data_IF_136645352456
#
_entry.id   IF_136645352456
#
_cell.length_a   1.000
_cell.length_b   1.000
_cell.length_c   1.000
_cell.angle_alpha   90.00
_cell.angle_beta   90.00
_cell.angle_gamma   90.00
#
_symmetry.space_group_name_H-M   'P 1'
#
loop_
_entity.id
_entity.type
_entity.pdbx_description
1 polymer ?
#
# COMPACT_ATOMS: atom_id res chain seq x y z
N UNK A 1 -12.54 -43.09 11.39
CA UNK A 1 -11.58 -43.60 10.04
C UNK A 1 -11.85 -42.23 9.23
N UNK A 2 -13.29 -41.65 8.85
CA UNK A 2 -12.91 -40.72 7.74
C UNK A 2 -12.14 -39.47 8.57
N UNK A 3 -12.14 -38.90 9.56
CA UNK A 3 -11.22 -37.81 9.94
C UNK A 3 -9.70 -38.45 9.97
N UNK A 4 -9.37 -39.78 10.28
CA UNK A 4 -8.25 -40.05 9.73
C UNK A 4 -7.85 -39.99 8.47
N UNK A 5 -8.55 -40.39 7.83
CA UNK A 5 -8.14 -40.05 6.61
C UNK A 5 -7.88 -39.00 5.90
N UNK A 6 -8.90 -38.19 6.04
CA UNK A 6 -8.87 -36.49 6.04
C UNK A 6 -7.40 -35.72 6.77
N UNK A 7 -6.86 -36.36 7.53
CA UNK A 7 -5.88 -35.87 7.98
C UNK A 7 -4.52 -36.26 7.15
N UNK A 8 -4.61 -37.60 6.96
CA UNK A 8 -3.52 -38.01 5.56
C UNK A 8 -3.53 -37.62 4.52
N UNK A 9 -4.53 -37.44 4.18
CA UNK A 9 -5.09 -36.43 2.27
C UNK A 9 -4.99 -35.26 2.34
N UNK A 10 -4.85 -34.49 3.70
CA UNK A 10 -4.23 -32.72 3.97
C UNK A 10 -2.83 -33.02 4.46
N UNK A 11 -1.87 -34.15 5.02
CA UNK A 11 -0.75 -34.22 4.94
C UNK A 11 -0.31 -34.21 3.24
N UNK A 12 -0.54 -35.39 2.99
CA UNK A 12 -0.04 -35.66 1.43
C UNK A 12 -0.06 -34.05 0.10
N UNK A 13 -1.12 -33.63 0.38
CA UNK A 13 -1.34 -32.44 -0.09
C UNK A 13 -0.32 -31.22 0.43
N UNK A 14 -0.20 -31.44 1.32
CA UNK A 14 1.00 -30.28 1.58
C UNK A 14 2.78 -30.52 1.40
N UNK A 15 2.94 -31.96 0.75
CA UNK A 15 3.84 -32.26 0.78
C UNK A 15 4.59 -31.06 -0.30
N UNK A 16 3.81 -30.74 -1.35
CA UNK A 16 4.29 -30.22 -2.65
C UNK A 16 4.32 -28.48 -2.11
N UNK A 17 3.68 -27.95 -1.43
CA UNK A 17 3.50 -26.67 -0.81
C UNK A 17 5.23 -26.82 0.00
N UNK A 18 5.43 -27.61 1.10
CA UNK A 18 6.04 -27.78 1.85
C UNK A 18 7.49 -27.86 1.24
N UNK A 19 7.71 -28.68 -0.12
CA UNK A 19 8.92 -28.54 -1.11
C UNK A 19 9.21 -27.14 -1.67
N UNK A 20 8.04 -26.54 -1.95
CA UNK A 20 8.34 -25.43 -2.65
C UNK A 20 8.89 -24.17 -1.82
N UNK A 21 8.31 -24.12 -0.38
CA UNK A 21 8.43 -23.30 0.62
C UNK A 21 9.98 -23.45 0.93
N UNK A 22 10.42 -24.67 1.23
CA UNK A 22 11.50 -25.04 1.61
C UNK A 22 12.65 -24.76 0.27
N UNK A 23 12.65 -24.77 -0.65
CA UNK A 23 13.25 -23.98 -1.90
C UNK A 23 13.03 -22.24 -1.83
N UNK A 24 11.92 -21.84 -1.49
CA UNK A 24 12.06 -20.19 -1.33
C UNK A 24 12.79 -19.88 -0.29
N UNK A 25 12.66 -20.39 0.76
CA UNK A 25 13.40 -20.75 2.13
C UNK A 25 14.93 -20.88 1.48
N UNK A 26 15.47 -21.23 0.67
CA UNK A 26 16.98 -21.36 0.29
C UNK A 26 17.66 -20.35 -1.13
N UNK A 27 16.14 -20.00 -1.34
CA UNK A 27 16.57 -18.46 -2.40
C UNK A 27 16.43 -17.49 -1.44
N UNK A 28 15.75 -17.04 -0.42
CA UNK A 28 15.68 -16.00 0.60
C UNK A 28 17.07 -16.02 1.51
N UNK A 29 17.45 -17.14 1.82
CA UNK A 29 19.39 -17.43 2.72
C UNK A 29 20.06 -16.44 1.35
N UNK A 30 19.84 -17.23 0.18
CA UNK A 30 21.09 -16.72 -0.75
C UNK A 30 21.31 -15.27 -1.20
N UNK A 31 19.91 -15.22 -0.95
CA UNK A 31 19.73 -13.12 -1.35
C UNK A 31 20.16 -12.64 -0.09
N UNK A 32 19.71 -12.98 0.85
CA UNK A 32 20.36 -11.98 2.10
C UNK A 32 21.79 -12.32 2.54
N UNK A 33 22.21 -13.94 1.96
CA UNK A 33 24.06 -13.47 2.16
C UNK A 33 24.67 -13.01 0.82
N UNK A 34 24.01 -13.03 0.20
CA UNK A 34 24.61 -12.18 -1.55
C UNK A 34 24.69 -10.93 -1.31
N UNK A 35 23.94 -10.10 -0.35
CA UNK A 35 23.09 -8.45 -0.85
C UNK A 35 22.10 -8.43 -1.47
N UNK A 36 21.90 -9.42 -2.33
CA UNK A 36 20.79 -8.44 -3.65
C UNK A 36 19.66 -7.84 -2.86
N UNK A 37 19.20 -7.55 -2.05
CA UNK A 37 18.21 -6.74 -1.34
C UNK A 37 19.04 -5.32 -1.64
N UNK A 38 20.04 -4.77 -1.56
CA UNK A 38 20.52 -3.43 -1.55
C UNK A 38 20.23 -3.36 -2.81
N UNK A 39 20.78 -3.87 -3.76
CA UNK A 39 21.36 -4.04 -5.24
C UNK A 39 19.38 -4.03 -5.97
N UNK A 40 19.38 -4.93 -5.30
CA UNK A 40 17.49 -3.99 -5.93
C UNK A 40 16.91 -2.79 -5.40
N UNK A 41 16.96 -2.30 -4.14
CA UNK A 41 16.82 -0.89 -4.12
C UNK A 41 17.62 0.18 -4.67
N UNK A 42 18.75 -0.27 -5.20
CA UNK A 42 19.64 0.79 -5.87
C UNK A 42 19.18 0.51 -7.38
N UNK A 43 18.52 -0.56 -7.55
CA UNK A 43 18.12 -0.57 -9.28
C UNK A 43 16.64 -0.31 -9.06
N UNK A 44 16.18 -0.67 -8.49
CA UNK A 44 14.45 0.43 -8.06
C UNK A 44 14.62 1.99 -8.01
N UNK A 45 15.68 2.24 -7.26
CA UNK A 45 15.73 3.74 -7.08
C UNK A 45 16.38 4.67 -8.92
N UNK A 46 17.44 3.54 -9.26
CA UNK A 46 17.92 3.95 -10.43
C UNK A 46 16.59 4.18 -11.51
N UNK A 47 15.90 3.05 -11.54
CA UNK A 47 14.78 3.50 -12.43
C UNK A 47 13.61 4.35 -12.08
N UNK A 48 13.42 5.05 -10.59
CA UNK A 48 12.32 5.56 -10.29
C UNK A 48 12.90 6.81 -10.16
N UNK A 49 13.96 7.61 -9.94
CA UNK A 49 14.50 8.46 -10.05
C UNK A 49 13.85 9.58 -8.78
N UNK A 50 13.72 9.15 -7.74
CA UNK A 50 13.23 9.63 -6.61
C UNK A 50 11.87 9.58 -6.67
N UNK A 51 10.69 9.23 -7.85
CA UNK A 51 9.78 9.17 -8.07
C UNK A 51 8.61 8.00 -7.48
N UNK A 52 8.19 8.70 -6.46
CA UNK A 52 7.51 7.24 -5.56
C UNK A 52 6.13 6.64 -6.57
N UNK A 53 5.73 6.75 -7.61
CA UNK A 53 4.88 6.03 -8.64
C UNK A 53 5.56 5.66 -9.36
N UNK A 54 6.83 5.58 -10.38
CA UNK A 54 7.77 5.18 -11.06
C UNK A 54 8.01 4.14 -9.96
N UNK A 55 8.23 3.81 -8.95
CA UNK A 55 8.79 3.29 -8.06
C UNK A 55 8.22 2.07 -7.49
N UNK A 56 6.94 1.96 -7.29
CA UNK A 56 5.77 1.32 -7.24
C UNK A 56 5.34 0.66 -8.10
N UNK A 57 5.30 1.49 -9.68
CA UNK A 57 4.67 0.99 -10.58
C UNK A 57 6.07 -0.41 -11.18
N UNK A 58 7.29 0.05 -10.94
CA UNK A 58 8.12 -1.24 -10.99
C UNK A 58 8.60 -2.22 -10.18
N UNK A 59 8.45 -2.03 -9.08
CA UNK A 59 8.16 -3.04 -8.02
C UNK A 59 7.02 -3.84 -8.05
N UNK A 60 5.42 -3.06 -8.13
CA UNK A 60 4.62 -4.06 -8.98
C UNK A 60 4.68 -5.11 -9.75
N UNK A 61 5.39 -4.41 -11.15
CA UNK A 61 6.20 -5.30 -11.88
C UNK A 61 6.79 -6.28 -11.79
N UNK A 62 8.12 -5.62 -10.96
CA UNK A 62 8.90 -7.18 -10.44
C UNK A 62 8.09 -8.29 -9.55
N UNK A 63 7.42 -8.19 -8.76
CA UNK A 63 6.61 -8.46 -7.95
C UNK A 63 5.97 -9.60 -9.00
N UNK A 64 4.51 -9.03 -10.29
CA UNK A 64 3.75 -10.02 -10.70
C UNK A 64 5.22 -11.05 -11.71
N UNK A 65 6.55 -10.59 -12.13
CA UNK A 65 7.25 -11.35 -12.62
C UNK A 65 7.59 -12.42 -11.84
N UNK A 66 8.01 -12.37 -11.03
CA UNK A 66 8.50 -12.82 -9.78
C UNK A 66 7.61 -13.91 -9.26
N UNK A 67 5.89 -13.56 -9.34
CA UNK A 67 5.13 -14.36 -8.79
C UNK A 67 4.86 -15.39 -9.78
N UNK A 68 5.19 -15.28 -10.82
CA UNK A 68 4.51 -16.10 -12.15
C UNK A 68 4.75 -17.45 -12.32
N UNK A 69 3.87 -18.34 -12.05
CA UNK A 69 3.96 -20.19 -11.87
C UNK A 69 4.69 -20.53 -10.80
N UNK A 70 5.00 -20.00 -9.43
CA UNK A 70 4.82 -20.54 -8.03
C UNK A 70 3.71 -20.62 -7.46
N UNK A 71 3.54 -21.55 -6.14
CA UNK A 71 2.20 -21.53 -5.00
C UNK A 71 2.44 -20.27 -4.83
N UNK A 72 0.98 -19.89 -4.21
CA UNK A 72 0.93 -18.45 -3.15
C UNK A 72 1.77 -18.43 -2.49
N UNK A 73 2.02 -19.72 -0.89
CA UNK A 73 2.58 -19.45 -0.19
C UNK A 73 4.06 -19.10 -0.73
N UNK A 74 4.68 -20.06 -1.33
CA UNK A 74 5.85 -19.74 -1.40
C UNK A 74 6.77 -18.69 -1.98
N UNK A 75 5.74 -18.23 -3.76
CA UNK A 75 5.17 -16.74 -4.03
C UNK A 75 5.54 -15.56 -3.00
N UNK A 76 4.99 -15.54 -1.94
CA UNK A 76 4.68 -15.00 -1.01
C UNK A 76 6.36 -14.79 0.07
N UNK A 77 6.69 -15.73 0.69
CA UNK A 77 7.98 -16.00 0.87
C UNK A 77 9.15 -15.13 -0.20
N UNK A 78 9.00 -15.23 -1.46
CA UNK A 78 9.85 -14.64 -2.18
C UNK A 78 9.89 -12.86 -2.32
N UNK A 79 8.52 -13.17 -2.50
CA UNK A 79 8.10 -11.31 -3.18
C UNK A 79 8.52 -10.72 -1.82
N UNK A 80 8.03 -10.97 -0.54
CA UNK A 80 8.16 -10.13 0.40
C UNK A 80 9.45 -9.71 1.10
N UNK A 81 10.29 -10.79 0.90
CA UNK A 81 12.03 -11.31 1.23
C UNK A 81 12.86 -10.14 0.43
N UNK A 82 12.23 -10.24 -1.25
CA UNK A 82 13.10 -9.09 -1.56
C UNK A 82 12.77 -7.54 -2.13
N UNK A 83 11.15 -7.75 -1.66
CA UNK A 83 10.93 -6.64 -2.73
C UNK A 83 10.06 -5.37 -1.66
N UNK A 84 9.92 -6.00 -0.12
CA UNK A 84 9.02 -5.35 0.18
C UNK A 84 10.12 -4.25 1.30
N UNK A 85 11.04 -4.95 1.78
CA UNK A 85 12.49 -3.71 2.11
C UNK A 85 12.34 -2.83 0.93
N UNK A 86 12.59 -2.89 -0.07
CA UNK A 86 12.81 -2.02 -0.94
C UNK A 86 11.39 -0.69 -0.82
N UNK A 87 10.38 -1.12 -1.33
CA UNK A 87 9.32 -0.56 -0.81
C UNK A 87 9.34 0.08 0.37
N UNK A 88 9.76 -0.48 1.66
CA UNK A 88 10.29 0.71 2.73
C UNK A 88 11.05 1.17 2.86
N UNK A 89 12.27 1.19 2.51
CA UNK A 89 13.44 2.16 2.05
C UNK A 89 13.30 2.81 1.08
N UNK A 90 12.89 3.25 -0.20
CA UNK A 90 12.69 3.77 -0.96
C UNK A 90 11.34 4.53 -1.03
N UNK A 91 10.00 4.56 0.11
CA UNK A 91 9.40 5.19 0.35
C UNK A 91 9.95 6.22 1.41
N UNK A 92 10.81 5.43 2.43
CA UNK A 92 11.03 6.55 3.54
C UNK A 92 12.30 7.43 2.97
N UNK A 93 13.39 7.09 1.87
CA UNK A 93 13.65 8.09 1.17
C UNK A 93 12.46 9.00 0.46
N UNK A 94 11.94 8.39 -0.35
CA UNK A 94 10.90 9.95 -0.58
C UNK A 94 10.20 10.62 0.04
N UNK A 95 10.38 10.17 1.39
CA UNK A 95 9.63 10.84 2.80
C UNK A 95 7.57 10.41 2.60
N UNK A 96 7.46 8.96 2.39
CA UNK A 96 6.50 8.82 2.60
C UNK A 96 6.56 7.13 3.48
N UNK A 97 6.08 7.97 4.75
CA UNK A 97 5.98 6.23 5.42
C UNK A 97 4.74 5.34 5.12
N UNK A 98 5.03 4.12 4.85
CA UNK A 98 4.32 3.33 4.65
C UNK A 98 3.85 2.34 5.92
N UNK A 99 2.71 1.74 6.49
CA UNK A 99 2.71 1.05 7.21
C UNK A 99 3.66 -0.27 6.53
N UNK A 100 4.03 -1.66 7.30
CA UNK A 100 5.04 -2.59 7.11
C UNK A 100 3.51 -3.22 6.84
N UNK A 101 2.23 -3.48 7.15
CA UNK A 101 1.16 -4.28 6.67
C UNK A 101 0.82 -3.69 4.93
N UNK A 102 0.91 -3.04 4.87
CA UNK A 102 -0.07 -2.23 3.53
C UNK A 102 1.17 -2.28 2.81
N UNK A 103 2.86 -2.58 3.04
CA UNK A 103 3.77 -3.20 1.96
C UNK A 103 3.90 -4.96 1.60
N UNK A 104 3.85 -4.95 2.62
CA UNK A 104 3.40 -6.81 2.63
C UNK A 104 2.36 -6.99 2.08
N UNK A 105 1.18 -6.58 1.93
CA UNK A 105 -0.37 -7.03 1.32
C UNK A 105 -0.19 -6.41 -0.35
N UNK A 106 0.78 -5.19 -0.54
CA UNK A 106 1.30 -4.56 -1.39
C UNK A 106 1.76 -5.84 -2.62
N UNK A 107 2.88 -6.25 -2.26
CA UNK A 107 3.49 -7.21 -2.99
C UNK A 107 3.03 -8.53 -3.15
N UNK A 108 2.27 -8.44 -2.28
CA UNK A 108 1.70 -10.21 -1.85
C UNK A 108 0.23 -10.17 -3.32
N UNK A 109 -0.10 -8.78 -3.39
CA UNK A 109 -1.48 -9.13 -4.09
C UNK A 109 -0.86 -8.54 -5.70
N UNK A 110 0.38 -7.96 -5.64
CA UNK A 110 1.31 -8.58 -6.95
C UNK A 110 1.42 -9.63 -7.12
N UNK A 111 2.46 -9.95 -6.62
CA UNK A 111 2.63 -11.86 -6.82
C UNK A 111 1.80 -12.42 -6.83
N UNK A 112 0.45 -12.33 -6.27
CA UNK A 112 -0.32 -13.61 -6.55
C UNK A 112 -1.69 -13.16 -8.00
N UNK A 113 -1.35 -11.72 -8.25
CA UNK A 113 -1.61 -11.51 -9.98
C UNK A 113 -1.34 -12.81 -11.08
N UNK A 114 -0.26 -12.71 -10.72
CA UNK A 114 0.62 -14.11 -11.60
C UNK A 114 -0.49 -14.91 -12.11
N UNK A 115 -1.43 -15.39 -11.13
CA UNK A 115 -2.43 -16.33 -11.54
C UNK A 115 -3.51 -16.40 -12.07
N UNK A 116 -3.63 -14.84 -12.40
CA UNK A 116 -4.81 -14.26 -13.33
C UNK A 116 -4.01 -14.20 -14.39
N UNK A 117 -3.41 -13.81 -14.60
CA UNK A 117 -2.37 -12.89 -15.68
C UNK A 117 -1.73 -13.73 -16.73
N UNK A 118 -1.71 -13.48 -17.79
CA UNK A 118 -1.25 -14.31 -19.13
C UNK A 118 -0.18 -13.87 -18.92
N UNK A 119 1.01 -14.64 -19.50
CA UNK A 119 0.34 -16.32 -20.20
C UNK A 119 0.58 -17.48 -19.12
N UNK A 120 0.58 -17.03 -17.40
CA UNK A 120 0.57 -18.02 -16.91
C UNK A 120 -0.64 -18.28 -16.04
N UNK A 121 -1.44 -17.43 -15.66
CA UNK A 121 -2.87 -17.80 -15.50
C UNK A 121 -3.52 -19.03 -15.32
N UNK A 122 -3.04 -19.55 -14.27
CA UNK A 122 -3.84 -21.05 -13.46
C UNK A 122 -4.80 -21.20 -13.66
N UNK A 123 -5.84 -19.78 -13.20
CA UNK A 123 -6.69 -20.00 -12.56
C UNK A 123 -7.53 -20.05 -13.94
N UNK A 124 -6.90 -19.13 -15.15
CA UNK A 124 -8.15 -18.63 -16.65
C UNK A 124 -7.82 -20.15 -17.06
N UNK A 125 -7.02 -20.96 -17.54
CA UNK A 125 -6.44 -22.38 -17.74
C UNK A 125 -7.92 -23.20 -17.13
N UNK A 126 -7.78 -23.47 -15.96
CA UNK A 126 -8.62 -24.17 -15.52
C UNK A 126 -10.11 -23.69 -15.62
N UNK A 127 -10.29 -22.59 -16.03
CA UNK A 127 -11.96 -21.97 -16.29
C UNK A 127 -12.15 -22.21 -17.90
N UNK A 128 -11.23 -22.13 -18.73
CA UNK A 128 -11.03 -22.18 -20.47
C UNK A 128 -11.08 -23.92 -20.68
N UNK A 129 -10.66 -24.54 -20.13
CA UNK A 129 -11.07 -26.27 -19.64
C UNK A 129 -12.19 -26.44 -19.65
N UNK A 130 -13.13 -25.71 -18.89
CA UNK A 130 -14.23 -26.11 -18.68
C UNK A 130 -15.66 -25.37 -19.11
N UNK A 131 -15.05 -24.60 -19.95
CA UNK A 131 -15.69 -23.69 -20.36
C UNK A 131 -15.13 -23.89 -22.28
N UNK A 132 -14.48 -24.02 -22.81
CA UNK A 132 -13.80 -24.61 -24.22
C UNK A 132 -13.33 -23.53 -25.40
N UNK A 133 -13.23 -22.57 -24.17
CA UNK A 133 -12.57 -21.36 -24.84
C UNK A 133 -11.03 -21.34 -25.03
N UNK A 134 -10.56 -20.04 -25.27
CA UNK A 134 -8.94 -19.88 -25.33
C UNK A 134 -8.60 -19.76 -24.23
N UNK A 135 -7.41 -19.92 -23.59
CA UNK A 135 -7.11 -19.69 -22.76
C UNK A 135 -6.48 -18.23 -22.05
N UNK A 136 -6.07 -17.92 -22.85
CA UNK A 136 -5.14 -16.88 -23.32
C UNK A 136 -6.34 -15.62 -23.18
N UNK A 137 -7.48 -15.80 -24.18
CA UNK A 137 -8.77 -14.82 -24.22
C UNK A 137 -9.08 -14.69 -22.80
N UNK A 138 -9.92 -15.77 -22.32
CA UNK A 138 -10.29 -15.89 -21.06
C UNK A 138 -9.37 -15.27 -20.16
N UNK A 139 -7.73 -15.06 -19.77
CA UNK A 139 -7.00 -14.89 -19.06
C UNK A 139 -7.19 -12.95 -19.16
N UNK A 140 -6.70 -12.44 -20.41
CA UNK A 140 -7.37 -11.43 -21.14
C UNK A 140 -8.89 -10.62 -19.99
N UNK A 141 -9.56 -11.60 -20.38
CA UNK A 141 -10.75 -10.78 -19.93
C UNK A 141 -10.91 -11.17 -18.07
N UNK A 142 -10.42 -11.73 -17.73
CA UNK A 142 -10.35 -12.18 -16.25
C UNK A 142 -9.86 -11.21 -15.81
N UNK A 143 -8.56 -10.69 -16.21
CA UNK A 143 -7.23 -9.84 -15.89
C UNK A 143 -8.30 -8.52 -16.04
N UNK A 144 -8.73 -8.10 -16.98
CA UNK A 144 -9.78 -6.95 -17.52
C UNK A 144 -11.04 -6.64 -16.13
N UNK A 145 -11.24 -8.04 -15.55
CA UNK A 145 -12.71 -7.78 -14.72
C UNK A 145 -11.68 -7.42 -13.29
N UNK A 146 -10.65 -8.28 -13.13
CA UNK A 146 -9.82 -8.05 -11.78
C UNK A 146 -8.91 -6.82 -11.57
N UNK A 147 -8.92 -5.93 -12.90
CA UNK A 147 -8.52 -4.66 -12.85
C UNK A 147 -8.29 -3.76 -11.69
N UNK A 148 -9.79 -4.02 -10.73
CA UNK A 148 -9.78 -3.21 -9.51
C UNK A 148 -8.95 -3.71 -8.32
N UNK A 149 -8.27 -4.83 -8.71
CA UNK A 149 -7.71 -5.46 -7.45
C UNK A 149 -5.67 -5.16 -7.89
N UNK A 150 -5.85 -4.90 -9.08
CA UNK A 150 -4.41 -4.27 -9.33
C UNK A 150 -4.68 -2.63 -8.75
N UNK A 151 -5.67 -1.85 -8.81
CA UNK A 151 -5.35 -0.81 -8.63
C UNK A 151 -5.48 -0.24 -6.87
N UNK A 152 -6.11 -1.03 -6.54
CA UNK A 152 -6.41 -0.80 -5.13
C UNK A 152 -5.07 -1.13 -3.69
N UNK A 153 -4.13 -1.69 -4.48
CA UNK A 153 -3.06 -1.57 -3.58
C UNK A 153 -2.25 -0.21 -3.59
N UNK A 154 -2.39 0.47 -4.58
CA UNK A 154 -1.67 2.05 -4.98
C UNK A 154 -2.55 2.91 -4.11
N UNK A 155 -3.85 2.61 -3.77
CA UNK A 155 -4.58 3.66 -3.43
C UNK A 155 -4.68 3.09 -1.56
N UNK A 156 -4.18 1.75 -1.04
CA UNK A 156 -3.85 1.86 -0.06
C UNK A 156 -2.45 2.05 0.91
N UNK A 157 -1.33 1.99 -0.03
CA UNK A 157 -0.32 2.42 0.00
C UNK A 157 -0.32 3.93 0.61
N UNK A 158 -1.02 5.00 0.10
CA UNK A 158 -0.93 5.97 0.28
C UNK A 158 -2.68 6.69 1.02
N UNK A 159 -3.20 6.09 0.97
CA UNK A 159 -4.53 5.80 2.27
C UNK A 159 -4.84 4.46 2.79
N UNK A 160 -4.10 3.90 3.83
CA UNK A 160 -4.12 2.86 4.40
C UNK A 160 -5.54 2.61 5.61
N UNK A 161 -6.03 3.58 5.40
CA UNK A 161 -7.75 3.48 6.11
C UNK A 161 -8.22 2.48 5.67
N UNK A 162 -7.76 2.10 4.45
CA UNK A 162 -8.72 0.79 3.64
C UNK A 162 -7.87 -0.14 4.40
N UNK A 163 -7.26 -0.34 4.86
CA UNK A 163 -6.66 -1.63 5.86
C UNK A 163 -6.82 -1.69 7.08
N UNK A 164 -8.24 -0.70 7.64
CA UNK A 164 -8.60 -0.21 8.94
C UNK A 164 -7.34 0.32 9.81
N UNK A 165 -6.41 0.70 9.21
CA UNK A 165 -5.61 1.27 9.94
C UNK A 165 -5.70 3.11 10.29
N UNK A 166 -5.89 3.16 11.60
CA UNK A 166 -5.86 4.19 11.95
C UNK A 166 -7.54 4.98 12.01
N UNK A 167 -8.45 3.55 12.43
CA UNK A 167 -9.89 4.12 12.05
C UNK A 167 -10.54 4.08 13.52
N UNK A 168 -11.07 5.31 13.90
CA UNK A 168 -10.70 5.10 15.38
C UNK A 168 -12.94 5.57 15.74
N UNK A 169 -13.51 4.40 15.97
CA UNK A 169 -14.71 4.12 16.40
C UNK A 169 -15.62 4.04 14.99
N UNK A 170 -17.19 3.88 15.37
CA UNK A 170 -18.13 3.68 14.42
C UNK A 170 -18.24 4.54 13.49
N UNK A 171 -18.19 5.51 13.66
CA UNK A 171 -18.89 6.79 12.76
C UNK A 171 -17.87 6.50 11.83
N UNK A 172 -16.54 6.41 12.07
CA UNK A 172 -15.25 6.92 10.93
C UNK A 172 -15.55 5.35 9.71
N UNK A 173 -15.24 4.17 10.74
CA UNK A 173 -15.69 3.13 9.81
C UNK A 173 -16.94 3.03 8.89
N UNK A 174 -18.23 3.27 9.62
CA UNK A 174 -19.77 3.20 8.22
C UNK A 174 -18.84 3.87 7.26
N UNK A 175 -18.54 5.40 7.80
CA UNK A 175 -18.06 6.54 6.51
C UNK A 175 -17.21 5.83 5.43
N UNK A 176 -15.99 4.95 6.09
CA UNK A 176 -15.00 4.57 4.99
C UNK A 176 -16.08 3.37 4.12
N UNK A 177 -16.59 2.11 5.33
CA UNK A 177 -17.51 1.66 4.46
C UNK A 177 -17.97 1.86 3.43
N UNK A 178 -18.66 2.64 3.53
CA UNK A 178 -19.76 3.54 3.01
C UNK A 178 -19.10 3.97 1.21
N UNK A 179 -17.94 4.81 1.43
CA UNK A 179 -17.62 5.14 0.34
C UNK A 179 -16.50 4.42 -0.80
N UNK A 180 -16.05 3.27 -0.09
CA UNK A 180 -15.02 1.76 -0.80
C UNK A 180 -16.39 1.41 -1.00
N UNK A 181 -17.29 1.32 -0.56
CA UNK A 181 -18.59 0.58 -1.43
C UNK A 181 -19.11 1.36 -2.49
N UNK A 182 -18.82 2.63 -2.27
CA UNK A 182 -19.79 3.34 -3.61
C UNK A 182 -18.66 3.31 -4.49
N UNK A 183 -17.14 3.52 -4.43
CA UNK A 183 -15.78 4.08 -5.06
C UNK A 183 -16.01 2.58 -6.10
N UNK A 184 -16.13 1.08 -5.44
CA UNK A 184 -16.01 0.10 -5.73
C UNK A 184 -16.74 -0.36 -6.68
N UNK A 185 -18.07 0.34 -6.76
CA UNK A 185 -19.36 0.28 -7.37
C UNK A 185 -19.23 1.05 -8.63
N UNK A 186 -18.66 2.00 -8.67
CA UNK A 186 -18.34 3.07 -9.61
C UNK A 186 -17.56 3.03 -10.25
N UNK A 187 -16.62 2.31 -9.80
CA UNK A 187 -15.40 1.82 -10.78
C UNK A 187 -15.49 0.82 -11.41
N UNK A 188 -16.25 -0.39 -11.19
CA UNK A 188 -16.99 -1.28 -11.44
C UNK A 188 -18.16 -0.64 -12.92
N UNK A 189 -18.23 0.60 -12.86
CA UNK A 189 -19.31 0.98 -14.07
C UNK A 189 -18.56 1.69 -15.00
N UNK A 190 -17.07 2.16 -14.57
CA UNK A 190 -15.93 3.07 -15.19
C UNK A 190 -15.47 1.79 -16.27
N UNK A 191 -14.96 0.29 -15.45
CA UNK A 191 -14.45 -0.25 -16.40
C UNK A 191 -15.34 -1.24 -17.08
N UNK A 192 -16.41 -1.56 -17.11
CA UNK A 192 -17.50 -2.19 -17.77
C UNK A 192 -18.01 -0.79 -18.78
N UNK A 193 -18.06 0.24 -18.59
CA UNK A 193 -18.52 1.52 -19.69
C UNK A 193 -20.35 1.51 -19.12
N UNK A 194 -20.59 1.10 -18.80
CA UNK A 194 -22.28 1.00 -18.13
C UNK A 194 -22.39 1.23 -17.06
N UNK A 195 -23.21 2.12 -16.70
CA UNK A 195 -23.89 2.83 -15.12
C UNK A 195 -25.35 2.73 -15.02
N UNK A 196 -25.78 3.22 -16.08
CA UNK A 196 -27.77 2.48 -15.65
C UNK A 196 -27.63 2.49 -17.26
N UNK A 197 -26.95 3.30 -18.64
CA UNK A 197 -26.95 3.27 -19.70
C UNK A 197 -25.77 2.77 -19.85
N UNK A 198 -25.08 2.45 -21.37
CA UNK A 198 -23.53 2.61 -21.87
C UNK A 198 -23.25 3.88 -21.38
N UNK A 199 -22.19 4.64 -21.31
CA UNK A 199 -21.69 5.66 -20.93
C UNK A 199 -21.07 6.37 -22.28
N UNK A 200 -21.46 7.49 -21.82
CA UNK A 200 -20.93 8.24 -23.21
C UNK A 200 -18.75 8.40 -22.38
N UNK A 201 -17.58 8.27 -23.29
CA UNK A 201 -16.34 8.56 -22.84
C UNK A 201 -16.03 10.16 -21.71
N UNK A 202 -16.85 10.99 -22.06
CA UNK A 202 -17.05 11.84 -20.69
C UNK A 202 -17.91 11.63 -19.27
N UNK A 203 -18.68 10.68 -19.40
CA UNK A 203 -19.41 10.09 -18.61
C UNK A 203 -18.45 9.13 -17.46
N UNK A 204 -17.70 8.63 -18.27
CA UNK A 204 -16.84 7.48 -18.04
C UNK A 204 -15.74 8.25 -17.03
N UNK A 205 -15.18 9.55 -17.92
CA UNK A 205 -14.51 10.53 -17.02
C UNK A 205 -14.40 11.09 -15.70
N UNK A 206 -15.99 11.61 -15.79
CA UNK A 206 -16.59 11.73 -14.40
C UNK A 206 -16.28 10.97 -13.50
N UNK A 207 -17.28 9.83 -13.78
CA UNK A 207 -17.01 9.01 -12.83
C UNK A 207 -15.68 7.71 -12.65
N UNK A 208 -14.76 8.20 -13.36
CA UNK A 208 -13.34 8.05 -12.67
C UNK A 208 -12.80 9.20 -11.95
N UNK A 209 -12.75 10.51 -12.45
CA UNK A 209 -12.94 11.48 -11.30
C UNK A 209 -13.46 11.41 -9.88
N UNK A 210 -14.53 11.05 -9.86
CA UNK A 210 -15.51 10.41 -8.81
C UNK A 210 -14.92 9.34 -7.80
N UNK A 211 -14.58 8.28 -8.67
CA UNK A 211 -13.68 7.45 -7.92
C UNK A 211 -12.52 7.88 -7.18
N UNK A 212 -12.01 8.33 -8.08
CA UNK A 212 -10.34 9.07 -7.12
C UNK A 212 -10.79 9.97 -6.03
N UNK A 213 -11.84 10.73 -6.31
CA UNK A 213 -11.86 11.49 -4.83
C UNK A 213 -12.64 10.55 -3.74
N UNK A 214 -13.37 9.47 -3.95
CA UNK A 214 -13.34 8.30 -2.94
C UNK A 214 -12.49 7.89 -2.32
N UNK A 215 -11.82 7.37 -2.94
CA UNK A 215 -10.63 6.57 -2.63
C UNK A 215 -9.52 7.41 -2.09
N UNK A 216 -9.46 8.31 -2.34
CA UNK A 216 -7.80 9.16 -2.07
C UNK A 216 -8.14 10.73 -2.21
N UNK A 217 -9.36 11.05 -1.02
CA UNK A 217 -9.90 12.16 -1.02
C UNK A 217 -8.48 13.16 -0.38
N UNK A 218 -7.27 12.52 0.39
CA UNK A 218 -6.27 13.41 1.11
C UNK A 218 -5.13 14.16 0.08
N UNK A 219 -5.20 13.18 -1.36
CA UNK A 219 -4.66 13.89 -2.36
C UNK A 219 -4.93 15.56 -2.88
N UNK A 220 -6.38 15.89 -2.56
CA UNK A 220 -7.22 16.79 -3.35
C UNK A 220 -7.11 17.76 -1.53
N UNK A 221 -6.65 17.32 -0.49
CA UNK A 221 -6.56 17.89 0.85
C UNK A 221 -5.22 18.64 0.49
N UNK A 222 -4.25 17.58 0.20
CA UNK A 222 -2.50 17.61 0.79
C UNK A 222 -2.21 18.79 -0.25
N UNK A 223 -3.03 19.00 -1.44
CA UNK A 223 -2.86 20.06 -2.80
C UNK A 223 -3.35 21.73 -1.72
N UNK A 224 -4.22 21.47 -0.88
CA UNK A 224 -4.85 22.73 -0.49
C UNK A 224 -3.84 23.05 0.73
N UNK A 225 -4.02 21.81 1.96
CA UNK A 225 -3.13 22.40 3.04
C UNK A 225 -2.49 21.04 3.20
N UNK A 226 -1.07 20.84 3.33
CA UNK A 226 -0.61 19.49 3.97
C UNK A 226 -0.58 19.18 5.45
N UNK A 227 -0.40 17.84 4.65
CA UNK A 227 -0.85 17.13 6.32
C UNK A 227 0.02 17.01 7.16
N UNK A 228 1.13 17.23 7.15
CA UNK A 228 2.25 17.43 7.97
C UNK A 228 3.31 19.07 7.82
N UNK A 229 3.32 19.60 9.09
CA UNK A 229 4.67 20.48 8.99
C UNK A 229 5.49 19.86 9.59
N UNK A 230 7.13 20.75 8.92
CA UNK A 230 8.45 20.41 9.42
C UNK A 230 9.03 21.41 10.81
N UNK A 231 8.65 20.23 11.68
CA UNK A 231 9.22 21.30 13.07
C UNK A 231 10.68 20.70 13.08
N UNK A 232 11.31 21.93 14.30
CA UNK A 232 12.74 21.93 14.15
C UNK A 232 13.24 21.01 15.06
N UNK A 233 14.17 19.95 14.79
CA UNK A 233 14.76 18.70 15.68
C UNK A 233 14.72 19.06 16.86
N UNK A 234 15.25 19.82 17.60
CA UNK A 234 15.00 20.46 18.92
C UNK A 234 13.46 20.21 19.61
N UNK A 235 12.44 20.47 18.95
CA UNK A 235 11.16 20.10 19.43
C UNK A 235 10.87 18.54 19.85
N UNK A 236 11.45 17.46 19.48
CA UNK A 236 11.51 15.96 19.21
C UNK A 236 10.68 15.92 20.39
N UNK A 237 11.67 16.18 21.51
CA UNK A 237 10.81 15.98 23.03
C UNK A 237 9.32 16.05 23.25
N UNK A 238 9.17 17.64 22.92
CA UNK A 238 8.09 17.76 23.18
C UNK A 238 6.98 17.53 22.49
N UNK A 239 7.38 17.36 21.04
CA UNK A 239 6.42 15.99 20.06
C UNK A 239 6.50 14.73 21.10
N UNK A 240 7.26 14.07 21.17
CA UNK A 240 7.09 12.54 21.79
C UNK A 240 6.57 12.83 23.15
N UNK A 241 6.68 14.24 23.56
CA UNK A 241 5.58 14.07 25.06
C UNK A 241 4.00 14.13 24.10
N UNK A 242 3.72 14.87 23.66
CA UNK A 242 2.12 15.49 23.37
C UNK A 242 1.36 14.02 22.03
N UNK A 243 2.38 13.43 22.05
CA UNK A 243 1.57 12.19 20.59
C UNK A 243 0.86 11.25 21.42
N UNK A 244 0.18 10.94 21.01
CA UNK A 244 -0.79 9.86 21.79
C UNK A 244 -0.08 8.29 21.77
N UNK A 245 -1.05 6.91 22.09
CA UNK A 245 -0.49 5.95 22.33
C UNK A 245 -0.42 5.70 20.82
N UNK A 246 -1.73 5.06 20.60
CA UNK A 246 -1.70 5.39 19.04
C UNK A 246 -0.93 5.53 17.82
N UNK A 247 -0.82 6.82 17.93
CA UNK A 247 -0.04 7.43 17.16
C UNK A 247 1.22 7.47 16.63
N UNK A 248 2.28 7.98 15.94
CA UNK A 248 3.37 7.90 15.82
C UNK A 248 4.21 9.44 15.58
N UNK A 249 5.48 9.03 16.57
CA UNK A 249 6.48 10.11 16.62
C UNK A 249 7.29 10.19 14.86
N UNK A 250 6.77 11.16 13.48
CA UNK A 250 7.57 10.92 12.58
C UNK A 250 8.70 12.21 12.32
N UNK A 251 9.96 11.85 11.80
CA UNK A 251 10.95 11.93 11.86
C UNK A 251 11.65 12.34 10.65
N UNK A 252 12.37 12.93 10.44
CA UNK A 252 12.78 13.11 8.93
C UNK A 252 14.67 13.05 9.50
N UNK A 253 15.09 12.22 9.06
CA UNK A 253 17.17 11.61 9.48
C UNK A 253 17.86 11.85 7.84
N UNK A 254 18.73 12.45 8.21
CA UNK A 254 19.90 12.21 7.15
C UNK A 254 21.31 12.20 7.67
N UNK A 255 22.19 11.23 6.92
CA UNK A 255 23.22 10.14 7.21
C UNK A 255 23.92 9.79 5.96
N UNK A 256 25.24 9.38 6.51
CA UNK A 256 25.49 8.80 5.20
C UNK A 256 25.82 7.23 5.30
N UNK A 257 25.17 6.62 4.18
CA UNK A 257 25.21 5.00 4.56
C UNK A 257 26.30 4.57 4.60
N UNK A 258 26.55 2.98 4.72
CA UNK A 258 27.60 2.06 4.52
C UNK A 258 28.29 2.56 3.38
N UNK A 259 27.81 2.67 2.37
CA UNK A 259 28.43 2.88 1.17
C UNK A 259 28.81 4.14 0.64
N UNK A 260 28.58 5.27 1.52
CA UNK A 260 29.49 6.54 1.57
C UNK A 260 28.09 7.73 0.84
N UNK A 261 27.30 6.88 0.88
CA UNK A 261 26.07 7.83 0.03
C UNK A 261 25.26 8.49 0.77
N UNK A 262 25.11 10.49 0.64
CA UNK A 262 24.28 11.11 1.73
C UNK A 262 22.94 10.85 1.16
N UNK A 263 21.93 9.97 2.43
CA UNK A 263 20.40 9.87 2.36
C UNK A 263 19.70 10.48 3.26
N UNK A 264 18.66 10.81 3.15
CA UNK A 264 17.70 11.53 3.79
C UNK A 264 16.43 10.88 3.59
N UNK A 265 15.86 10.38 4.89
CA UNK A 265 14.95 9.51 5.11
C UNK A 265 13.89 9.85 5.88
N UNK A 266 12.43 9.34 5.52
CA UNK A 266 11.77 9.50 6.88
C UNK A 266 11.76 8.31 7.51
N UNK A 267 11.23 8.44 9.10
CA UNK A 267 10.88 7.67 9.47
C UNK A 267 10.09 7.49 11.01
N UNK A 268 9.28 6.48 11.15
CA UNK A 268 8.20 6.38 12.12
C UNK A 268 8.48 6.09 13.36
N UNK A 269 7.90 6.16 14.14
CA UNK A 269 8.23 5.55 15.51
C UNK A 269 7.12 6.09 16.87
N UNK A 270 6.44 4.49 17.20
CA UNK A 270 5.29 4.36 18.01
C UNK A 270 6.13 3.69 19.71
N UNK A 271 5.30 5.36 20.61
CA UNK A 271 6.53 5.70 21.40
C UNK A 271 5.51 4.37 22.40
N UNK A 272 4.23 3.87 22.28
CA UNK A 272 3.26 3.24 23.52
C UNK A 272 3.01 4.33 24.35
N UNK A 273 2.72 3.76 25.63
CA UNK A 273 1.95 4.67 26.72
C UNK A 273 2.36 6.25 26.65
N UNK A 274 1.75 7.22 26.83
CA UNK A 274 1.62 8.29 27.13
C UNK A 274 2.27 8.66 28.33
N UNK A 275 3.22 9.67 28.35
CA UNK A 275 3.77 9.50 29.61
C UNK A 275 4.51 10.92 30.06
N UNK A 276 4.80 11.93 30.62
CA UNK A 276 4.75 12.99 31.21
C UNK A 276 6.15 13.66 30.30
N UNK A 277 7.31 12.80 29.98
CA UNK A 277 8.80 12.92 29.80
C UNK A 277 8.64 12.18 28.33
N UNK A 278 8.75 13.12 27.38
CA UNK A 278 8.74 12.89 26.22
C UNK A 278 10.63 11.55 25.97
N UNK A 279 11.52 12.12 26.46
CA UNK A 279 12.76 11.93 26.55
C UNK A 279 12.99 10.19 26.69
N UNK A 280 12.22 9.99 28.21
CA UNK A 280 11.83 8.66 28.70
C UNK A 280 11.54 8.17 27.77
N UNK A 281 10.13 8.60 26.99
CA UNK A 281 9.58 7.55 26.21
C UNK A 281 10.49 6.92 24.97
N UNK A 282 10.89 7.89 23.77
CA UNK A 282 12.14 7.35 22.72
C UNK A 282 13.10 6.48 23.68
N UNK A 283 13.65 6.72 24.75
CA UNK A 283 14.75 6.00 25.27
C UNK A 283 13.61 4.52 25.43
N UNK A 284 12.05 4.32 26.01
CA UNK A 284 11.65 3.22 26.18
C UNK A 284 11.51 2.51 24.90
N UNK A 285 11.18 2.99 23.88
CA UNK A 285 11.00 2.90 22.44
C UNK A 285 12.39 2.31 21.57
N UNK A 286 13.70 2.86 22.68
CA UNK A 286 14.96 2.12 22.04
C UNK A 286 16.05 2.89 21.36
N UNK A 287 15.26 4.52 21.76
CA UNK A 287 15.82 5.39 20.57
C UNK A 287 16.49 6.49 21.80
N UNK A 288 17.70 7.07 21.68
CA UNK A 288 18.71 8.10 22.54
C UNK A 288 19.03 8.91 21.65
N UNK A 289 18.59 10.11 21.53
CA UNK A 289 18.70 11.55 20.73
C UNK A 289 20.05 12.06 21.71
N UNK A 290 21.39 12.53 21.00
CA UNK A 290 21.85 13.75 21.76
C UNK A 290 21.79 15.22 20.96
N UNK A 291 21.79 16.40 21.61
CA UNK A 291 21.36 17.12 20.77
C UNK A 291 22.89 17.88 21.06
N UNK A 292 23.60 17.99 20.15
CA UNK A 292 24.65 18.95 19.50
C UNK A 292 24.78 20.75 18.91
N UNK A 293 24.20 21.24 19.90
CA UNK A 293 24.05 22.94 19.75
C UNK A 293 22.84 22.62 19.23
N UNK A 294 22.40 23.08 17.46
CA UNK A 294 21.14 23.86 16.89
C UNK A 294 20.72 21.94 16.34
N UNK A 295 21.75 21.18 16.00
CA UNK A 295 21.39 19.77 15.60
C UNK A 295 20.99 18.78 16.84
N UNK A 296 20.15 17.67 16.16
CA UNK A 296 19.94 16.58 17.25
C UNK A 296 20.37 15.36 16.37
N UNK A 297 21.24 14.71 16.94
CA UNK A 297 22.09 13.59 16.44
C UNK A 297 21.20 12.50 17.17
N UNK A 298 21.22 10.83 16.36
CA UNK A 298 20.95 10.03 16.82
C UNK A 298 21.96 9.23 17.42
N UNK A 299 22.11 9.04 19.36
CA UNK A 299 23.10 8.66 19.77
C UNK A 299 23.47 7.13 19.93
N UNK A 300 21.89 6.60 20.36
CA UNK A 300 21.92 4.78 20.24
C UNK A 300 20.35 4.69 20.01
N UNK A 301 20.81 3.94 19.13
CA UNK A 301 19.45 2.74 18.71
C UNK A 301 19.86 1.38 19.59
N UNK A 302 19.15 1.20 20.26
CA UNK A 302 18.98 -0.44 20.71
C UNK A 302 18.69 -1.35 19.91
N UNK A 303 19.72 -2.21 19.85
CA UNK A 303 19.17 -3.68 19.06
C UNK A 303 18.03 -4.22 19.44
N UNK A 304 16.95 -4.72 18.88
CA UNK A 304 16.15 -5.61 19.00
C UNK A 304 14.92 -4.58 18.57
N UNK A 305 14.81 -3.33 19.23
CA UNK A 305 13.56 -2.56 19.19
C UNK A 305 12.86 -2.02 18.64
N UNK A 306 11.60 -1.19 18.60
CA UNK A 306 10.82 -0.58 18.11
C UNK A 306 11.68 0.51 16.93
N UNK A 307 12.58 1.05 17.53
CA UNK A 307 13.69 1.91 17.37
C UNK A 307 14.38 1.33 15.69
N UNK A 308 15.00 0.31 15.75
CA UNK A 308 15.81 -0.56 15.24
C UNK A 308 14.75 -0.80 14.21
N UNK A 309 13.77 -1.13 14.05
CA UNK A 309 12.69 -2.18 13.34
C UNK A 309 12.08 -0.91 12.65
N UNK A 310 11.98 0.45 12.70
CA UNK A 310 11.27 1.33 12.31
C UNK A 310 12.39 2.15 11.60
N UNK A 311 13.93 1.51 11.22
CA UNK A 311 15.11 2.15 10.19
C UNK A 311 15.81 3.39 10.71
N UNK A 312 15.97 3.78 12.82
CA UNK A 312 16.60 4.47 12.99
C UNK A 312 18.18 3.93 13.08
N UNK A 313 19.14 4.62 12.50
CA UNK A 313 20.29 4.30 12.47
C UNK A 313 21.44 5.72 13.43
N UNK A 314 21.84 4.98 14.29
CA UNK A 314 23.18 5.51 15.00
C UNK A 314 23.96 6.42 14.36
N UNK A 315 24.61 7.45 14.44
CA UNK A 315 25.43 8.73 13.94
C UNK A 315 24.95 9.73 13.09
N UNK A 316 23.31 9.34 12.53
CA UNK A 316 22.88 9.89 11.54
C UNK A 316 22.18 11.16 12.52
N UNK A 317 21.86 12.48 11.55
CA UNK A 317 21.16 13.53 12.05
C UNK A 317 19.86 13.46 12.27
N UNK A 318 18.72 14.30 12.99
CA UNK A 318 17.89 14.41 12.74
C UNK A 318 17.72 15.97 12.62
N UNK A 319 17.22 15.92 11.26
CA UNK A 319 17.04 17.41 10.29
C UNK A 319 15.58 17.69 10.99
N UNK A 320 14.24 17.27 11.24
CA UNK A 320 13.43 17.50 11.34
C UNK A 320 12.32 16.75 12.39
N UNK A 321 10.89 17.22 12.68
CA UNK A 321 10.05 16.20 13.23
C UNK A 321 8.82 16.68 11.87
N UNK A 322 8.18 15.85 12.06
CA UNK A 322 6.71 15.98 10.99
C UNK A 322 5.22 16.04 12.20
N UNK A 323 4.68 17.09 12.49
CA UNK A 323 3.58 17.25 13.11
C UNK A 323 2.40 17.32 12.45
N UNK A 324 1.40 16.79 12.93
CA UNK A 324 -0.47 17.06 12.30
C UNK A 324 -0.50 18.31 11.71
N UNK A 325 -0.90 18.89 10.81
CA UNK A 325 -1.60 20.41 10.61
C UNK A 325 -3.04 20.26 11.10
N UNK A 326 -3.51 21.12 11.62
CA UNK A 326 -4.94 21.66 12.24
C UNK A 326 -5.81 21.88 10.78
N UNK A 327 -5.76 21.09 9.79
CA UNK A 327 -6.28 21.34 8.45
C UNK A 327 -7.86 20.37 8.55
N UNK A 328 -8.88 21.39 7.52
CA UNK A 328 -9.68 20.63 7.66
C UNK A 328 -9.88 18.94 7.38
N UNK A 329 -11.09 18.56 7.31
CA UNK A 329 -11.19 17.16 7.14
C UNK A 329 -10.85 16.63 5.76
N UNK A 330 -10.19 15.43 5.08
CA UNK A 330 -10.55 15.39 3.60
C UNK A 330 -11.89 14.68 3.12
N UNK A 331 -12.47 14.74 3.85
CA UNK A 331 -13.96 13.68 3.35
C UNK A 331 -15.15 15.13 2.99
N UNK A 332 -14.33 16.06 2.67
CA UNK A 332 -15.22 17.26 2.18
C UNK A 332 -15.05 16.59 0.41
N UNK A 333 -14.35 16.21 0.01
CA UNK A 333 -14.19 15.52 -1.14
C UNK A 333 -14.78 14.41 -1.48
N UNK A 334 -16.08 14.45 -0.25
CA UNK A 334 -17.09 12.56 -0.86
C UNK A 334 -18.07 13.51 -1.62
N UNK A 335 -18.38 15.38 -0.83
CA UNK A 335 -19.44 16.07 -1.99
C UNK A 335 -19.26 16.29 -3.32
N UNK A 336 -17.98 16.98 -3.68
CA UNK A 336 -17.97 16.75 -5.32
C UNK A 336 -17.90 15.42 -5.88
N UNK A 337 -17.44 14.23 -5.27
CA UNK A 337 -17.86 12.72 -5.81
C UNK A 337 -19.13 12.41 -6.03
N UNK A 338 -19.56 12.72 -5.02
CA UNK A 338 -21.45 12.38 -5.15
C UNK A 338 -22.16 13.05 -6.27
N UNK A 339 -21.40 14.67 -6.35
CA UNK A 339 -22.13 15.51 -7.34
C UNK A 339 -21.72 15.32 -9.20
N UNK A 340 -20.49 14.53 -8.88
CA UNK A 340 -20.32 13.77 -10.26
C UNK A 340 -20.95 13.01 -10.46
N UNK A 341 -21.30 11.83 -9.51
CA UNK A 341 -22.29 11.11 -9.69
C UNK A 341 -23.42 10.82 -10.28
N UNK A 342 -24.02 12.39 -9.60
CA UNK A 342 -25.47 12.62 -9.53
C UNK A 342 -25.80 13.22 -10.67
N UNK A 343 -24.70 14.12 -11.51
CA UNK A 343 -24.49 15.05 -12.69
C UNK A 343 -24.54 13.17 -14.00
N UNK A 344 -24.03 12.48 -13.75
CA UNK A 344 -23.76 11.49 -14.71
C UNK A 344 -25.51 11.37 -14.96
N UNK A 345 -25.69 10.48 -13.46
CA UNK A 345 -27.00 9.55 -13.08
C UNK A 345 -28.00 10.11 -13.83
N UNK A 346 -28.05 11.64 -13.76
CA UNK A 346 -29.25 12.37 -14.27
C UNK A 346 -28.88 12.59 -15.33
N UNK A 347 -28.11 13.49 -16.49
CA UNK A 347 -27.84 12.89 -17.53
C UNK A 347 -28.22 11.69 -18.00
N UNK A 348 -28.08 10.49 -17.60
CA UNK A 348 -28.15 8.95 -18.56
C UNK A 348 -29.76 9.23 -18.13
N UNK A 349 -30.77 9.39 -16.91
CA UNK A 349 -31.68 9.40 -16.58
C UNK A 349 -32.26 10.18 -17.72
N UNK A 350 -32.30 11.28 -18.27
CA UNK A 350 -32.81 11.73 -19.28
C UNK A 350 -32.54 11.04 -20.83
N UNK A 351 -31.82 9.88 -21.04
CA UNK A 351 -31.40 9.44 -21.94
C UNK A 351 -32.37 7.98 -22.11
N UNK A 352 -32.39 7.75 -20.78
CA UNK A 352 -33.49 6.55 -20.78
C UNK A 352 -34.93 7.12 -21.32
N UNK A 353 -35.79 8.15 -20.73
CA UNK A 353 -36.47 8.22 -21.04
C UNK A 353 -36.85 9.01 -22.71
N UNK A 354 -35.75 8.72 -23.38
CA UNK A 354 -36.26 9.42 -24.56
C UNK A 354 -35.61 8.08 -25.87
N UNK A 355 -35.43 7.06 -24.99
CA UNK A 355 -35.73 5.88 -26.02
C UNK A 355 -37.08 5.40 -25.93
N UNK A 356 -37.97 5.35 -27.46
CA UNK A 356 -38.91 4.75 -27.18
C UNK A 356 -39.09 3.53 -27.00
N UNK A 357 -39.88 3.15 -26.06
CA UNK A 357 -40.27 1.67 -25.87
C UNK A 357 -41.15 1.24 -27.05
N UNK A 358 -40.07 0.43 -27.17
CA UNK A 358 -40.62 -0.48 -28.47
C UNK A 358 -41.89 -1.44 -28.36
N UNK A 359 -42.95 -0.87 -28.55
CA UNK A 359 -43.99 -1.15 -28.22
C UNK A 359 -44.03 -2.86 -29.06
N UNK A 360 -44.04 -3.83 -27.38
CA UNK A 360 -43.78 -4.93 -27.56
C UNK A 360 -45.40 -5.66 -28.36
N UNK A 361 -45.48 -6.19 -29.65
CA UNK A 361 -46.29 -6.96 -30.54
C UNK A 361 -45.95 -8.17 -29.91
#
# INVERSE_FOLDING_TARGET
>A
NSVVGGFNDGSRNMIGIGVATATAGVIVGAITLTGLGLRMTEFVEFVAQGNVMVMLLFIAFVCLVLGLGVPTTANYVLVATLMAPVVVELGAQSGLIIPLIAVHLFVFYYGIMGDITPPVGLATFAAAAISGEDAIETGVQGAVYALRTVILPFIWIFNPQLLLINVHGWGELIRLVLACTLATLIFAAVTMNWFRVRSRWWETVLLALAVVFLFRPDFFMDLLEPEYRLVPAAQVYDVARDVSTDDRVVMVIQGLTIEGDEVKKTVALQLGDQGPDGRKRLSDAGLQLMPLGDAVQIGQVKFGTRAAKSGFEQGWDVTGVQVPTDRPTPHWFYLPALLLVLLVWWNQGRRMRAVPQVQAA
#
